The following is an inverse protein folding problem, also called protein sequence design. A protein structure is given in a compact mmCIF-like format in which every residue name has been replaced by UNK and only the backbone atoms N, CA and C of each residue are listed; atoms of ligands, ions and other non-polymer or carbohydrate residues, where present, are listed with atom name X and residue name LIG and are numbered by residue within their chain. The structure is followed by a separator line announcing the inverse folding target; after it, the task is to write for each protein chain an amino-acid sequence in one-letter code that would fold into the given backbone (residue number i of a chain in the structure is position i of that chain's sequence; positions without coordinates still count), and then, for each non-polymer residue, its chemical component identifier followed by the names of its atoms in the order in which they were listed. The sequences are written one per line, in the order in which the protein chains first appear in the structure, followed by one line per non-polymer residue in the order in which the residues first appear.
data_IF_440496033178
#
_entry.id   IF_440496033178
#
_cell.length_a   1.000
_cell.length_b   1.000
_cell.length_c   1.000
_cell.angle_alpha   90.00
_cell.angle_beta   90.00
_cell.angle_gamma   90.00
#
_symmetry.space_group_name_H-M   'P 1'
#
loop_
_entity.id
_entity.type
_entity.pdbx_description
1 polymer ?
#
# COMPACT_ATOMS: atom_id res chain seq x y z
N UNK A 1 27.47 -20.27 -5.76
CA UNK A 1 26.01 -19.99 -6.70
C UNK A 1 24.76 -20.19 -5.78
N UNK A 2 24.13 -19.74 -5.55
CA UNK A 2 22.81 -19.78 -4.20
C UNK A 2 21.93 -20.32 -4.84
N UNK A 3 21.32 -21.68 -4.67
CA UNK A 3 19.97 -22.10 -5.36
C UNK A 3 18.83 -21.54 -5.04
N UNK A 4 18.61 -21.15 -6.18
CA UNK A 4 17.01 -20.57 -5.98
C UNK A 4 16.35 -21.38 -6.20
N UNK A 5 15.76 -21.54 -4.46
CA UNK A 5 14.51 -21.84 -4.16
C UNK A 5 13.34 -21.58 -4.85
N UNK A 6 12.28 -22.62 -5.20
CA UNK A 6 11.23 -22.31 -6.15
C UNK A 6 10.11 -21.61 -5.16
N UNK A 7 9.37 -20.51 -5.81
CA UNK A 7 9.00 -19.75 -4.92
C UNK A 7 7.20 -21.09 -4.87
N UNK A 8 6.62 -20.42 -3.27
CA UNK A 8 5.87 -21.29 -2.75
C UNK A 8 4.48 -21.64 -4.06
N UNK A 9 3.80 -22.63 -3.93
CA UNK A 9 2.67 -22.79 -5.06
C UNK A 9 1.44 -21.75 -4.38
N UNK A 10 0.73 -21.50 -5.27
CA UNK A 10 -0.59 -21.11 -5.18
C UNK A 10 -1.42 -21.88 -4.55
N UNK A 11 -2.13 -21.51 -3.75
CA UNK A 11 -3.18 -22.01 -3.34
C UNK A 11 -4.97 -21.64 -3.53
N UNK A 12 -5.54 -22.12 -3.72
CA UNK A 12 -6.72 -21.09 -3.97
C UNK A 12 -8.00 -21.56 -2.72
N UNK A 13 -7.65 -22.34 -1.95
CA UNK A 13 -7.91 -22.34 -0.33
C UNK A 13 -8.20 -21.05 0.75
N UNK A 14 -6.84 -20.25 -0.08
CA UNK A 14 -6.31 -18.92 0.94
C UNK A 14 -7.56 -17.94 0.21
N UNK A 15 -8.24 -18.58 -0.51
CA UNK A 15 -9.50 -17.07 -1.16
C UNK A 15 -10.13 -17.32 -0.41
N UNK A 16 -10.44 -15.66 0.05
CA UNK A 16 -11.68 -15.06 1.12
C UNK A 16 -11.70 -14.22 0.64
N UNK A 17 -13.18 -13.88 0.34
CA UNK A 17 -13.73 -12.05 0.57
C UNK A 17 -14.97 -11.88 1.99
N UNK A 18 -14.35 -10.97 2.49
CA UNK A 18 -15.58 -10.47 3.17
C UNK A 18 -16.79 -9.92 2.83
N UNK A 19 -17.89 -9.53 3.30
CA UNK A 19 -18.72 -9.19 2.22
C UNK A 19 -19.14 -8.15 1.80
N UNK A 20 -18.11 -7.02 2.49
CA UNK A 20 -17.66 -5.36 1.77
C UNK A 20 -16.89 -5.86 0.52
N UNK A 21 -15.78 -6.40 0.67
CA UNK A 21 -14.93 -6.67 -0.39
C UNK A 21 -15.67 -7.80 -1.63
N UNK A 22 -16.55 -8.64 -1.17
CA UNK A 22 -17.36 -9.34 -2.59
C UNK A 22 -18.08 -8.43 -2.99
N UNK A 23 -18.86 -7.79 -2.30
CA UNK A 23 -20.23 -6.33 -3.23
C UNK A 23 -19.30 -5.43 -3.95
N UNK A 24 -17.81 -5.10 -3.20
CA UNK A 24 -17.33 -4.48 -4.16
C UNK A 24 -16.52 -4.64 -5.37
N UNK A 25 -16.29 -5.95 -5.35
CA UNK A 25 -16.21 -6.47 -6.59
C UNK A 25 -16.84 -7.20 -7.66
N UNK A 26 -18.08 -7.48 -6.61
CA UNK A 26 -19.34 -7.75 -7.69
C UNK A 26 -19.63 -6.31 -8.77
N UNK A 27 -19.74 -5.37 -7.87
CA UNK A 27 -20.23 -4.39 -8.43
C UNK A 27 -18.91 -3.69 -9.46
N UNK A 28 -17.95 -3.50 -9.48
CA UNK A 28 -16.80 -3.19 -10.05
C UNK A 28 -16.69 -3.44 -11.70
N UNK A 29 -16.84 -5.32 -11.50
CA UNK A 29 -16.65 -5.72 -12.43
C UNK A 29 -17.74 -6.17 -13.04
N UNK A 30 -19.12 -6.50 -12.50
CA UNK A 30 -20.29 -6.91 -13.26
C UNK A 30 -20.51 -8.28 -13.10
N UNK A 31 -19.46 -8.97 -12.48
CA UNK A 31 -19.89 -10.17 -12.21
C UNK A 31 -20.57 -10.94 -11.07
N UNK A 32 -22.38 -11.32 -11.11
CA UNK A 32 -22.80 -11.18 -9.71
C UNK A 32 -22.79 -12.73 -8.93
N UNK A 33 -22.35 -14.23 -10.06
CA UNK A 33 -22.32 -14.97 -9.09
C UNK A 33 -20.62 -15.26 -8.73
N UNK A 34 -20.65 -15.69 -7.21
CA UNK A 34 -19.82 -15.80 -6.63
C UNK A 34 -18.71 -16.35 -7.09
N UNK A 35 -18.68 -18.01 -7.95
CA UNK A 35 -17.80 -18.91 -7.99
C UNK A 35 -17.40 -18.10 -9.80
N UNK A 36 -17.77 -17.67 -10.44
CA UNK A 36 -17.53 -16.90 -11.69
C UNK A 36 -16.16 -15.74 -10.81
N UNK A 37 -16.86 -14.86 -10.11
CA UNK A 37 -16.44 -13.76 -9.90
C UNK A 37 -14.77 -14.03 -8.91
N UNK A 38 -14.85 -15.77 -8.15
CA UNK A 38 -13.89 -16.44 -7.44
C UNK A 38 -12.81 -16.91 -8.70
N UNK A 39 -13.29 -17.58 -9.73
CA UNK A 39 -12.58 -17.57 -11.00
C UNK A 39 -11.87 -16.41 -11.62
N UNK A 40 -12.59 -15.39 -11.86
CA UNK A 40 -12.12 -14.41 -12.27
C UNK A 40 -10.54 -13.77 -11.45
N UNK A 41 -10.88 -13.45 -10.47
CA UNK A 41 -10.21 -13.15 -9.40
C UNK A 41 -8.71 -14.47 -9.20
N UNK A 42 -9.10 -15.47 -9.16
CA UNK A 42 -7.97 -17.08 -9.35
C UNK A 42 -6.76 -17.08 -10.70
N UNK A 43 -7.76 -16.65 -11.88
CA UNK A 43 -7.21 -16.34 -12.96
C UNK A 43 -6.17 -15.38 -13.34
N UNK A 44 -6.54 -13.91 -12.63
CA UNK A 44 -5.69 -12.61 -12.43
C UNK A 44 -4.36 -13.08 -11.69
N UNK A 45 -4.77 -13.86 -10.37
CA UNK A 45 -3.63 -13.99 -9.39
C UNK A 45 -2.19 -15.13 -10.02
N UNK A 46 -2.76 -16.19 -11.17
CA UNK A 46 -2.13 -17.11 -11.60
C UNK A 46 -1.32 -16.20 -12.44
N UNK A 47 -1.41 -15.40 -13.05
CA UNK A 47 -1.18 -14.44 -14.25
C UNK A 47 -0.12 -13.52 -13.13
N UNK A 48 -0.61 -13.02 -12.33
CA UNK A 48 1.00 -12.24 -11.99
C UNK A 48 1.25 -12.52 -10.99
N UNK A 49 1.78 -14.06 -10.66
CA UNK A 49 2.52 -14.86 -9.83
C UNK A 49 3.58 -14.86 -11.31
N UNK A 50 3.24 -15.00 -12.31
CA UNK A 50 3.83 -15.53 -13.18
C UNK A 50 5.13 -13.88 -13.24
N UNK A 51 4.59 -12.98 -13.03
CA UNK A 51 5.53 -11.46 -13.60
C UNK A 51 6.29 -11.35 -12.26
N UNK A 52 5.47 -11.78 -10.63
CA UNK A 52 6.00 -11.65 -9.74
C UNK A 52 5.69 -12.45 -8.53
N UNK A 53 6.54 -13.49 -7.68
CA UNK A 53 5.46 -14.30 -6.69
C UNK A 53 5.45 -13.41 -5.45
N UNK A 54 5.14 -12.15 -5.24
CA UNK A 54 4.77 -11.70 -4.06
C UNK A 54 4.02 -12.57 -2.84
N UNK A 55 3.91 -12.50 -1.63
CA UNK A 55 2.90 -13.28 -0.64
C UNK A 55 1.61 -12.80 -0.69
N UNK A 56 1.49 -10.95 -0.82
CA UNK A 56 0.21 -10.52 -0.95
C UNK A 56 -0.96 -11.10 -2.03
N UNK A 57 -0.08 -11.63 -3.10
CA UNK A 57 -0.32 -12.17 -4.40
C UNK A 57 -0.89 -13.43 -4.25
N UNK A 58 -0.31 -14.18 -3.38
CA UNK A 58 -0.36 -15.60 -3.17
C UNK A 58 -1.77 -15.76 -1.99
N UNK A 59 -1.71 -14.70 -1.26
CA UNK A 59 -2.66 -14.70 -0.31
C UNK A 59 -4.03 -14.10 -0.40
N UNK A 60 -3.88 -13.91 -1.54
CA UNK A 60 -5.01 -12.34 -2.04
C UNK A 60 -5.61 -11.67 -1.52
N UNK A 61 -4.28 -10.74 -0.64
CA UNK A 61 -4.22 -9.76 -0.16
C UNK A 61 -4.33 -8.79 -0.87
N UNK A 62 -4.33 -8.90 -2.19
CA UNK A 62 -4.41 -7.60 -3.31
C UNK A 62 -6.37 -7.34 -3.16
N UNK A 63 -6.79 -8.10 -2.95
CA UNK A 63 -8.47 -8.51 -2.95
C UNK A 63 -9.21 -7.46 -2.17
N UNK A 64 -8.07 -7.20 -0.70
CA UNK A 64 -8.21 -6.37 1.01
C UNK A 64 -8.69 -5.20 0.35
N UNK A 65 -9.73 -4.32 1.01
CA UNK A 65 -10.24 -3.31 1.07
C UNK A 65 -9.26 -2.18 1.89
N UNK A 66 -7.63 -2.63 2.16
CA UNK A 66 -7.09 -1.96 3.09
C UNK A 66 -7.52 -0.52 3.24
N UNK A 67 -7.42 0.19 2.63
CA UNK A 67 -7.53 2.24 2.69
C UNK A 67 -8.70 1.87 3.74
N UNK A 68 -10.02 1.23 3.33
CA UNK A 68 -11.16 1.84 3.87
C UNK A 68 -11.47 1.53 5.24
N UNK A 69 -10.53 0.51 5.82
CA UNK A 69 -10.40 0.14 7.41
C UNK A 69 -9.48 1.13 7.71
N UNK A 70 -8.79 1.66 7.41
CA UNK A 70 -7.69 3.01 8.40
C UNK A 70 -8.87 3.71 8.88
N UNK A 71 -8.63 4.17 10.06
CA UNK A 71 -8.98 5.10 11.30
C UNK A 71 -9.32 6.45 10.65
N UNK A 72 -7.98 7.32 9.79
CA UNK A 72 -7.96 8.26 9.20
C UNK A 72 -8.89 8.22 7.83
N UNK A 73 -9.57 6.98 7.38
CA UNK A 73 -10.07 7.14 5.97
C UNK A 73 -11.06 8.22 5.64
N UNK A 74 -11.95 9.14 7.30
CA UNK A 74 -12.65 9.52 6.44
C UNK A 74 -12.03 11.37 6.01
N UNK A 75 -11.09 11.26 7.02
CA UNK A 75 -10.53 12.73 6.91
C UNK A 75 -9.63 12.83 5.42
N UNK A 76 -9.41 11.70 4.81
CA UNK A 76 -8.64 11.35 3.82
C UNK A 76 -9.44 11.68 2.53
N UNK A 77 -10.78 11.10 2.85
CA UNK A 77 -12.03 11.53 2.12
C UNK A 77 -12.51 12.99 2.01
N UNK A 78 -12.66 13.44 2.97
CA UNK A 78 -12.23 14.72 3.08
C UNK A 78 -11.36 15.85 2.34
N UNK A 79 -10.47 15.66 2.57
CA UNK A 79 -9.58 15.94 1.53
C UNK A 79 -9.62 16.53 0.12
N UNK A 80 -10.07 16.32 -0.96
CA UNK A 80 -10.47 16.49 -1.94
C UNK A 80 -11.61 17.63 -1.93
N UNK A 81 -12.44 17.73 -0.71
CA UNK A 81 -13.65 18.44 -0.93
C UNK A 81 -13.26 20.27 -0.21
N UNK A 82 -12.44 20.15 0.77
CA UNK A 82 -11.71 21.46 1.43
C UNK A 82 -10.44 21.73 0.54
N UNK A 83 -9.51 21.04 -0.45
CA UNK A 83 -8.83 21.56 -0.98
C UNK A 83 -8.87 21.31 -2.33
N UNK A 84 -8.53 22.08 -3.25
CA UNK A 84 -8.95 22.15 -4.32
C UNK A 84 -7.19 21.10 -5.05
N UNK A 85 -7.68 20.42 -5.87
CA UNK A 85 -6.05 19.52 -6.42
C UNK A 85 -5.82 18.56 -4.84
N UNK A 86 -6.27 18.29 -4.49
CA UNK A 86 -5.82 17.40 -3.04
C UNK A 86 -5.40 16.08 -4.37
N UNK A 87 -3.64 16.14 -4.38
CA UNK A 87 -3.26 15.04 -4.80
C UNK A 87 -3.37 13.30 -4.17
N UNK A 88 -3.90 12.36 -4.37
CA UNK A 88 -4.07 11.39 -3.97
C UNK A 88 -3.20 10.62 -4.48
N UNK A 89 -1.94 9.68 -3.67
CA UNK A 89 -1.12 8.39 -4.10
C UNK A 89 -1.28 7.12 -3.30
N UNK A 90 -1.02 5.94 -4.43
CA UNK A 90 -1.03 4.64 -3.59
C UNK A 90 -0.01 4.37 -4.39
N UNK A 91 1.30 4.18 -3.20
CA UNK A 91 2.60 3.55 -3.31
C UNK A 91 2.82 2.12 -3.21
N UNK A 92 3.46 1.17 -3.88
CA UNK A 92 3.13 0.28 -3.67
C UNK A 92 1.09 -0.91 -4.65
N UNK A 93 0.90 -0.48 -5.29
CA UNK A 93 -0.45 -0.57 -5.61
C UNK A 93 -0.82 -1.82 -6.01
N UNK A 94 -0.36 -2.55 -6.52
CA UNK A 94 -0.03 -3.82 -7.14
C UNK A 94 -1.32 -3.61 -8.36
N UNK A 95 -2.98 -4.36 -7.94
CA UNK A 95 -3.60 -4.34 -9.18
C UNK A 95 -4.66 -2.82 -9.37
N UNK A 96 -4.27 -1.91 -8.08
CA UNK A 96 -4.63 -0.59 -7.90
C UNK A 96 -6.63 -0.82 -7.18
N UNK A 97 -6.39 -1.87 -6.02
CA UNK A 97 -7.92 -2.17 -5.50
C UNK A 97 -8.07 -0.70 -4.88
N UNK A 98 -7.34 -0.09 -4.15
CA UNK A 98 -7.17 0.88 -2.39
C UNK A 98 -7.57 1.92 -3.46
N UNK A 99 -6.87 2.47 -4.69
CA UNK A 99 -7.44 3.41 -5.79
C UNK A 99 -8.49 3.18 -6.19
N UNK A 100 -9.28 2.32 -6.79
CA UNK A 100 -10.22 2.25 -7.17
C UNK A 100 -11.46 2.37 -6.01
N UNK A 101 -11.13 1.86 -4.82
CA UNK A 101 -11.95 2.38 -3.50
C UNK A 101 -12.15 3.48 -3.11
N UNK A 102 -11.25 4.28 -3.18
CA UNK A 102 -11.35 5.44 -3.00
C UNK A 102 -11.70 6.65 -4.08
N UNK A 103 -11.79 6.15 -5.31
CA UNK A 103 -12.50 6.88 -6.15
C UNK A 103 -14.50 6.39 -6.01
N UNK A 104 -14.40 5.18 -5.93
CA UNK A 104 -15.81 4.59 -5.52
C UNK A 104 -16.31 5.71 -4.41
N UNK A 105 -15.46 5.67 -3.45
CA UNK A 105 -16.13 6.31 -2.42
C UNK A 105 -15.90 8.32 -2.68
N UNK A 106 -15.30 8.31 -3.54
CA UNK A 106 -15.87 10.12 -3.86
C UNK A 106 -14.70 10.45 -3.81
N UNK A 107 -13.38 10.23 -3.86
CA UNK A 107 -12.09 11.04 -4.43
C UNK A 107 -12.12 11.08 -5.97
N UNK A 108 -11.91 12.31 -6.67
CA UNK A 108 -12.00 12.32 -7.75
C UNK A 108 -10.82 11.79 -8.26
N UNK A 109 -11.15 10.73 -9.28
CA UNK A 109 -10.29 9.93 -10.19
C UNK A 109 -8.89 10.56 -10.73
N UNK A 110 -9.22 11.52 -11.59
CA UNK A 110 -8.34 12.91 -12.41
C UNK A 110 -6.95 13.41 -10.89
N UNK A 111 -7.16 12.85 -9.57
CA UNK A 111 -6.61 13.85 -9.04
C UNK A 111 -5.79 12.57 -8.04
N UNK A 112 -5.74 10.95 -8.81
CA UNK A 112 -5.25 10.01 -8.06
C UNK A 112 -4.39 9.63 -8.84
N UNK A 113 -2.96 9.23 -8.35
CA UNK A 113 -1.94 8.71 -9.03
C UNK A 113 -1.95 6.77 -8.00
N UNK A 114 -1.83 6.37 -9.30
CA UNK A 114 -0.96 4.36 -8.61
C UNK A 114 0.53 4.24 -9.13
N UNK A 115 1.07 3.96 -7.97
CA UNK A 115 2.68 3.54 -8.73
C UNK A 115 3.23 2.35 -8.31
N UNK A 116 3.57 1.39 -8.62
CA UNK A 116 4.51 -0.10 -8.25
C UNK A 116 5.23 -0.44 -9.01
N UNK A 117 6.24 -0.88 -8.83
CA UNK A 117 7.59 -1.51 -9.73
C UNK A 117 7.04 -1.93 -11.25
N UNK A 118 6.18 -2.70 -11.12
CA UNK A 118 5.88 -3.83 -12.24
C UNK A 118 4.54 -3.26 -12.62
N UNK A 119 4.57 -2.25 -14.14
CA UNK A 119 3.53 -1.85 -14.92
C UNK A 119 2.54 -3.09 -15.17
N UNK A 120 2.73 -3.98 -15.63
CA UNK A 120 1.97 -5.33 -15.80
C UNK A 120 0.61 -5.60 -14.85
N UNK A 121 1.11 -5.32 -13.15
CA UNK A 121 0.28 -5.49 -12.29
C UNK A 121 -1.36 -4.56 -12.51
N UNK A 122 -0.61 -3.01 -13.04
CA UNK A 122 -1.68 -1.82 -13.47
C UNK A 122 -2.38 -2.66 -14.30
N UNK A 123 -2.15 -2.96 -15.49
CA UNK A 123 -2.79 -3.97 -16.65
C UNK A 123 -3.34 -5.14 -16.20
N UNK A 124 -2.89 -5.75 -15.15
CA UNK A 124 -3.88 -6.88 -14.58
C UNK A 124 -5.22 -5.90 -13.37
N UNK A 125 -4.86 -5.26 -13.07
CA UNK A 125 -5.73 -4.40 -12.57
C UNK A 125 -7.12 -4.30 -13.61
N UNK A 126 -6.56 -3.09 -14.83
CA UNK A 126 -7.65 -2.83 -15.65
C UNK A 126 -8.43 -4.41 -16.01
N UNK A 127 -7.73 -5.38 -15.78
CA UNK A 127 -8.65 -6.51 -16.43
C UNK A 127 -9.39 -7.19 -15.05
N UNK A 128 -8.63 -7.46 -14.41
CA UNK A 128 -9.58 -7.54 -12.89
C UNK A 128 -11.10 -6.64 -12.41
N UNK A 129 -10.82 -5.29 -12.95
CA UNK A 129 -11.70 -4.47 -12.31
C UNK A 129 -12.80 -4.74 -13.94
N UNK A 130 -12.04 -4.98 -15.41
CA UNK A 130 -12.87 -5.19 -16.20
C UNK A 130 -13.29 -3.72 -16.88
N UNK A 131 -11.74 -2.79 -16.42
CA UNK A 131 -11.71 -0.81 -16.45
C UNK A 131 -10.64 -0.96 -17.63
N UNK A 132 -11.01 0.56 -18.12
CA UNK A 132 -9.95 0.90 -19.35
C UNK A 132 -9.14 2.12 -18.75
N UNK A 133 -8.24 2.72 -19.34
CA UNK A 133 -7.81 4.10 -19.25
C UNK A 133 -8.63 5.51 -19.53
N UNK A 134 -10.15 4.69 -20.06
CA UNK A 134 -10.91 5.65 -20.40
C UNK A 134 -11.79 5.73 -18.76
N UNK A 135 -12.26 4.87 -18.47
CA UNK A 135 -13.28 4.01 -17.20
C UNK A 135 -12.49 3.97 -16.15
N UNK A 136 -11.19 4.34 -16.01
CA UNK A 136 -11.05 4.92 -14.68
C UNK A 136 -9.51 5.46 -14.84
N UNK A 137 -9.64 6.73 -14.82
CA UNK A 137 -9.03 7.37 -15.66
C UNK A 137 -7.57 8.03 -14.69
N UNK A 138 -7.27 6.95 -13.74
CA UNK A 138 -6.17 7.31 -12.55
C UNK A 138 -4.92 6.96 -13.22
N UNK A 139 -3.99 8.39 -12.87
CA UNK A 139 -2.86 8.44 -13.59
C UNK A 139 -1.29 7.20 -13.30
N UNK A 140 -1.27 5.94 -13.80
CA UNK A 140 0.01 5.26 -13.39
C UNK A 140 1.14 5.52 -13.33
N UNK A 141 2.20 5.55 -12.76
CA UNK A 141 3.82 5.95 -12.97
C UNK A 141 4.10 4.37 -12.40
N UNK A 142 4.85 3.68 -13.14
CA UNK A 142 5.99 2.55 -12.81
C UNK A 142 6.78 3.59 -12.15
N UNK A 143 7.76 3.25 -11.18
CA UNK A 143 8.51 3.59 -10.21
C UNK A 143 8.82 2.76 -9.84
N UNK A 144 10.56 2.32 -9.29
CA UNK A 144 11.80 1.79 -8.37
C UNK A 144 11.42 3.32 -7.26
N UNK A 145 10.71 3.30 -5.92
CA UNK A 145 11.00 4.05 -4.99
C UNK A 145 12.62 4.39 -4.64
N UNK A 146 13.67 3.63 -4.79
CA UNK A 146 14.86 4.03 -4.15
C UNK A 146 15.55 4.88 -5.74
N UNK A 147 15.01 4.83 -6.97
CA UNK A 147 15.34 6.13 -8.07
C UNK A 147 15.17 7.47 -7.50
N UNK A 148 14.62 7.71 -6.69
CA UNK A 148 14.03 8.83 -5.58
C UNK A 148 15.02 9.33 -4.51
N UNK A 149 15.69 8.29 -4.35
CA UNK A 149 17.15 8.23 -3.05
C UNK A 149 17.62 9.92 -2.70
N UNK A 150 17.32 10.35 -1.99
CA UNK A 150 18.32 11.96 -2.10
C UNK A 150 16.86 12.86 -2.86
N UNK A 151 15.99 12.85 -3.04
CA UNK A 151 14.85 13.73 -3.27
C UNK A 151 14.47 14.95 -1.70
N UNK A 152 14.94 15.86 -2.33
CA UNK A 152 14.73 16.92 -1.15
C UNK A 152 13.48 17.39 -1.25
N UNK A 153 12.33 17.83 0.07
CA UNK A 153 11.12 18.79 0.03
C UNK A 153 11.49 19.95 -0.27
N UNK A 154 10.62 20.41 -1.45
CA UNK A 154 10.81 21.89 -1.82
C UNK A 154 9.75 22.70 -0.28
N UNK A 155 10.36 23.61 -0.39
CA UNK A 155 9.52 24.63 0.79
C UNK A 155 7.90 25.51 0.26
N UNK A 156 8.09 25.45 -0.84
CA UNK A 156 6.62 26.23 -1.99
C UNK A 156 6.86 24.91 -3.13
N UNK A 157 5.74 24.25 -3.71
CA UNK A 157 4.98 23.61 -4.86
C UNK A 157 4.80 24.55 -5.67
N UNK A 158 5.67 24.95 -6.66
CA UNK A 158 5.38 25.61 -8.23
C UNK A 158 4.06 26.13 -8.30
N UNK A 159 3.01 24.78 -8.38
CA UNK A 159 1.62 24.70 -9.08
C UNK A 159 1.50 23.34 -8.76
N UNK A 160 0.27 23.18 -8.93
CA UNK A 160 -0.50 21.87 -8.77
C UNK A 160 -0.27 21.36 -10.15
N UNK A 161 0.38 20.20 -10.98
CA UNK A 161 0.74 19.57 -11.78
C UNK A 161 -0.68 19.05 -12.16
N UNK A 162 -0.31 19.15 -13.32
CA UNK A 162 -1.41 18.07 -14.43
C UNK A 162 -0.96 16.55 -13.94
N UNK A 163 -2.11 15.83 -13.51
CA UNK A 163 -1.39 14.66 -13.37
C UNK A 163 -1.09 13.92 -15.00
N UNK A 164 -1.85 14.26 -16.07
CA UNK A 164 -1.65 13.35 -16.88
C UNK A 164 -0.57 13.83 -17.64
N UNK A 165 0.18 14.34 -17.59
CA UNK A 165 1.67 14.93 -18.02
C UNK A 165 3.13 14.40 -17.22
N UNK A 166 2.65 14.09 -16.00
CA UNK A 166 3.11 13.77 -15.01
C UNK A 166 3.98 12.45 -15.35
N UNK A 167 5.38 11.97 -15.25
CA UNK A 167 5.90 10.91 -15.55
C UNK A 167 7.22 10.46 -14.55
N UNK A 168 7.10 10.51 -13.42
CA UNK A 168 7.81 10.57 -12.12
C UNK A 168 7.39 11.14 -11.16
N UNK A 169 7.11 10.08 -10.06
CA UNK A 169 6.77 10.65 -8.47
C UNK A 169 7.70 11.85 -8.48
N UNK A 170 8.96 11.75 -8.42
CA UNK A 170 9.83 13.20 -8.40
C UNK A 170 9.42 14.45 -9.15
N UNK A 171 8.82 14.42 -9.83
CA UNK A 171 7.58 15.63 -10.19
C UNK A 171 6.60 16.05 -9.30
N UNK A 172 6.11 15.11 -8.64
CA UNK A 172 4.88 15.29 -7.91
C UNK A 172 5.57 15.97 -6.14
N UNK A 173 6.52 15.94 -6.26
CA UNK A 173 7.79 16.36 -4.82
C UNK A 173 6.98 17.92 -4.45
N UNK A 174 6.50 17.71 -3.04
CA UNK A 174 6.07 18.60 -2.26
C UNK A 174 4.42 18.50 -2.36
N UNK A 175 3.94 18.23 -3.61
CA UNK A 175 2.68 18.21 -4.11
C UNK A 175 1.57 17.33 -3.82
N UNK A 176 1.43 16.22 -3.16
CA UNK A 176 1.10 14.77 -2.62
C UNK A 176 0.39 15.51 -1.57
N UNK A 177 -0.77 15.22 -1.40
CA UNK A 177 -1.65 15.86 -0.33
C UNK A 177 -2.42 14.38 0.61
N UNK A 178 -2.15 13.32 -0.10
CA UNK A 178 -2.44 11.97 0.53
C UNK A 178 -1.48 10.62 0.10
N UNK A 179 -0.91 10.06 0.78
CA UNK A 179 -0.06 9.05 0.41
C UNK A 179 -0.63 7.93 1.02
N UNK A 180 -0.82 6.85 0.52
CA UNK A 180 -0.96 5.90 0.83
C UNK A 180 -0.18 4.66 0.92
N UNK A 181 -0.03 3.55 1.63
CA UNK A 181 0.93 2.79 1.00
C UNK A 181 0.58 1.16 2.51
N UNK A 182 0.44 -0.06 1.82
CA UNK A 182 -0.35 -0.78 2.75
C UNK A 182 0.53 -2.04 2.12
N UNK A 183 1.09 -2.64 2.99
CA UNK A 183 2.06 -4.20 3.02
C UNK A 183 3.06 -3.70 2.76
N UNK A 184 4.02 -2.47 2.77
CA UNK A 184 4.92 -2.20 1.26
C UNK A 184 6.29 -2.14 2.46
N UNK A 185 6.23 -1.76 3.92
CA UNK A 185 7.20 -1.36 4.74
C UNK A 185 8.10 -2.36 4.87
N UNK A 186 7.44 -3.13 5.74
CA UNK A 186 7.62 -4.83 5.88
C UNK A 186 8.51 -5.43 5.06
N UNK A 187 8.99 -5.28 3.73
CA UNK A 187 9.50 -6.04 2.62
C UNK A 187 11.02 -5.73 2.68
N UNK A 188 11.60 -4.38 3.59
CA UNK A 188 12.81 -3.80 3.76
C UNK A 188 13.13 -4.04 5.26
N UNK A 189 14.72 -3.88 5.48
CA UNK A 189 15.20 -3.65 6.75
C UNK A 189 14.99 -1.94 7.15
N UNK A 190 15.52 -2.22 8.47
CA UNK A 190 15.07 -0.68 9.84
C UNK A 190 15.47 0.48 8.84
N UNK A 191 17.01 0.43 7.84
CA UNK A 191 17.83 1.67 7.09
C UNK A 191 16.61 1.95 5.95
N UNK A 192 16.60 0.67 5.14
CA UNK A 192 15.77 1.00 3.94
C UNK A 192 14.55 1.55 4.45
N UNK A 193 13.57 1.06 5.47
CA UNK A 193 12.27 1.58 5.76
C UNK A 193 12.54 3.36 6.24
N UNK A 194 13.43 3.62 6.70
CA UNK A 194 13.90 5.04 7.10
C UNK A 194 14.43 5.56 6.04
N UNK A 195 14.99 5.30 4.87
CA UNK A 195 15.35 6.04 3.00
C UNK A 195 13.71 5.99 2.88
N UNK A 196 12.43 5.19 2.68
CA UNK A 196 11.56 5.38 2.09
C UNK A 196 10.89 6.60 2.63
N UNK A 197 11.24 6.22 4.19
CA UNK A 197 9.85 7.01 4.84
C UNK A 197 10.52 8.39 4.68
N UNK A 198 11.55 8.78 4.42
CA UNK A 198 12.18 9.93 3.85
C UNK A 198 11.74 10.71 2.44
N UNK A 199 11.87 9.87 2.12
CA UNK A 199 11.07 9.56 0.26
C UNK A 199 9.47 10.26 0.21
N UNK A 200 8.50 9.56 0.82
CA UNK A 200 7.53 9.52 1.16
C UNK A 200 6.90 11.42 1.94
N UNK A 201 7.94 11.37 2.77
CA UNK A 201 8.33 13.07 3.13
C UNK A 201 8.41 13.91 2.23
N UNK A 202 9.59 13.82 1.30
CA UNK A 202 9.78 14.81 0.03
C UNK A 202 8.82 14.97 -0.97
N UNK A 203 7.47 13.61 -1.22
CA UNK A 203 6.35 13.68 -1.63
C UNK A 203 5.28 14.45 -1.43
N UNK A 204 5.28 14.16 0.11
CA UNK A 204 4.10 14.97 1.03
C UNK A 204 3.83 16.56 0.32
N UNK A 205 2.93 16.98 0.72
CA UNK A 205 2.73 18.37 0.51
C UNK A 205 2.64 18.89 1.94
N UNK A 206 3.34 20.40 2.26
CA UNK A 206 3.66 21.18 3.50
C UNK A 206 2.54 21.59 3.86
N UNK A 207 1.09 21.57 3.30
CA UNK A 207 0.13 22.36 4.24
C UNK A 207 -0.63 21.12 5.17
N UNK A 208 -0.90 21.81 5.93
CA UNK A 208 -1.74 20.92 7.15
C UNK A 208 -3.13 19.75 6.92
N UNK A 209 -2.83 19.07 7.51
CA UNK A 209 -4.07 18.04 7.05
C UNK A 209 -3.24 16.79 6.38
N UNK A 210 -2.33 17.42 5.57
CA UNK A 210 -1.51 16.27 4.76
C UNK A 210 -1.03 14.95 5.40
N UNK A 211 -1.61 14.17 4.79
CA UNK A 211 -1.50 12.68 5.37
C UNK A 211 -0.62 11.62 4.58
N UNK A 212 0.20 10.63 5.76
CA UNK A 212 0.65 9.29 5.00
C UNK A 212 0.07 8.30 5.91
N UNK A 213 -0.44 7.17 5.28
CA UNK A 213 -1.45 6.33 6.03
C UNK A 213 -1.36 4.99 5.87
N UNK A 214 -1.64 4.23 6.06
CA UNK A 214 -1.53 2.71 5.71
C UNK A 214 -1.46 1.47 6.90
N UNK A 215 -0.67 -0.09 6.45
CA UNK A 215 -1.15 -0.76 7.21
C UNK A 215 0.15 -1.56 6.99
N UNK A 216 1.24 -1.81 7.98
CA UNK A 216 1.96 -3.01 7.06
C UNK A 216 2.12 -4.13 8.98
N UNK A 217 2.83 -5.16 8.35
CA UNK A 217 3.36 -6.49 9.59
C UNK A 217 4.18 -5.55 10.53
N UNK A 218 4.31 -5.46 12.21
CA UNK A 218 4.15 -4.73 13.23
C UNK A 218 4.65 -5.68 13.85
N UNK A 219 5.04 -5.55 15.02
CA UNK A 219 5.27 -6.19 16.11
C UNK A 219 5.15 -5.42 17.77
N UNK A 220 4.61 -5.84 18.92
CA UNK A 220 5.02 -5.36 20.03
C UNK A 220 6.32 -4.59 20.22
N UNK A 221 7.34 -5.10 20.02
CA UNK A 221 8.73 -4.36 20.37
C UNK A 221 9.36 -4.60 19.06
N UNK A 222 9.72 -3.51 18.95
CA UNK A 222 10.60 -3.36 17.18
C UNK A 222 11.19 -4.71 17.06
N UNK A 223 11.83 -4.80 15.99
CA UNK A 223 12.63 -5.74 15.61
C UNK A 223 12.39 -6.34 14.81
N UNK A 224 13.27 -7.84 14.51
CA UNK A 224 13.23 -8.79 13.06
C UNK A 224 12.10 -9.93 13.71
N UNK A 225 11.02 -9.76 12.86
CA UNK A 225 10.78 -11.07 13.04
C UNK A 225 11.05 -12.63 12.76
N UNK A 226 10.95 -13.51 13.91
CA UNK A 226 11.65 -14.01 14.25
C UNK A 226 11.08 -15.36 14.01
N UNK A 227 9.63 -15.03 14.42
CA UNK A 227 7.70 -16.20 14.55
C UNK A 227 7.53 -17.03 13.58
N UNK A 228 8.38 -16.79 12.21
CA UNK A 228 7.81 -17.41 11.32
C UNK A 228 8.87 -18.98 11.22
N UNK A 229 8.73 -19.81 10.93
CA UNK A 229 9.56 -21.28 10.75
C UNK A 229 9.38 -21.31 9.21
N UNK A 230 10.38 -20.58 8.76
CA UNK A 230 10.65 -20.57 7.04
C UNK A 230 12.00 -21.99 7.07
N UNK A 231 11.57 -22.95 6.34
CA UNK A 231 12.38 -24.21 5.43
C UNK A 231 12.85 -23.74 4.60
N UNK A 232 12.82 -22.40 3.93
CA UNK A 232 13.43 -21.77 2.61
C UNK A 232 14.49 -21.25 3.18
N UNK A 233 15.53 -21.15 2.89
CA UNK A 233 16.87 -20.55 3.38
C UNK A 233 16.90 -18.69 2.86
N UNK A 234 15.74 -17.90 3.27
CA UNK A 234 15.77 -17.09 3.27
C UNK A 234 14.96 -16.53 4.55
N UNK A 235 15.89 -16.00 5.64
CA UNK A 235 15.44 -15.25 6.30
C UNK A 235 15.31 -13.75 5.62
N UNK A 236 14.08 -13.69 5.16
CA UNK A 236 14.01 -12.33 4.81
C UNK A 236 13.79 -11.57 6.07
N UNK A 237 15.08 -11.10 6.65
CA UNK A 237 14.75 -10.74 8.30
C UNK A 237 13.85 -9.42 8.21
N UNK A 238 12.47 -9.98 8.31
CA UNK A 238 11.52 -8.72 7.96
C UNK A 238 11.48 -7.71 9.42
N UNK A 239 11.92 -6.78 9.46
CA UNK A 239 12.07 -5.65 10.22
C UNK A 239 10.75 -5.01 10.50
N UNK A 240 10.09 -5.29 11.74
CA UNK A 240 8.80 -4.93 11.90
C UNK A 240 9.03 -3.62 13.20
N UNK A 241 8.23 -2.26 13.10
CA UNK A 241 8.59 -1.67 13.81
C UNK A 241 7.20 -1.90 15.07
N UNK A 242 7.13 -1.40 16.30
CA UNK A 242 5.96 -1.47 16.93
C UNK A 242 5.51 0.08 17.10
N UNK A 243 4.01 0.12 17.69
CA UNK A 243 3.36 1.89 17.65
C UNK A 243 4.44 2.70 18.13
N UNK A 244 5.01 3.01 19.14
CA UNK A 244 6.41 3.11 19.21
C UNK A 244 7.66 3.73 18.91
N UNK A 245 7.74 2.62 17.96
CA UNK A 245 8.92 2.84 17.64
C UNK A 245 8.38 3.48 16.24
N UNK A 246 7.53 3.74 15.35
CA UNK A 246 6.44 3.80 14.51
C UNK A 246 6.80 5.15 14.80
N UNK A 247 5.78 5.65 15.52
CA UNK A 247 5.41 7.19 16.47
C UNK A 247 7.51 7.88 16.33
N UNK A 248 8.21 7.30 16.84
CA UNK A 248 9.38 8.37 17.11
C UNK A 248 10.12 8.47 16.04
N UNK A 249 9.96 7.47 14.95
CA UNK A 249 10.88 7.39 13.57
C UNK A 249 10.23 8.66 12.95
N UNK A 250 8.66 8.74 13.05
CA UNK A 250 7.96 9.85 12.09
C UNK A 250 8.00 11.57 13.05
N UNK A 251 7.93 11.29 14.31
CA UNK A 251 7.64 12.48 15.07
C UNK A 251 8.92 12.46 15.93
N UNK A 252 9.78 12.95 15.26
CA UNK A 252 11.48 13.65 15.33
C UNK A 252 12.75 12.94 14.75
N UNK A 253 12.25 11.78 13.60
CA UNK A 253 13.46 11.69 13.11
C UNK A 253 13.05 12.14 11.41
N UNK A 254 11.64 12.06 10.99
CA UNK A 254 11.30 12.09 9.74
C UNK A 254 10.73 13.81 9.41
N UNK A 255 10.15 13.86 10.55
CA UNK A 255 9.71 15.27 10.77
C UNK A 255 10.48 15.95 12.37
N UNK A 256 10.34 17.19 12.00
CA UNK A 256 10.51 18.03 13.16
C UNK A 256 9.35 17.50 14.06
N UNK A 257 10.01 17.63 15.58
CA UNK A 257 9.16 16.75 16.42
C UNK A 257 7.92 18.28 17.16
N UNK A 258 6.43 17.22 17.79
CA UNK A 258 5.48 17.98 17.20
C UNK A 258 5.22 18.75 16.20
N UNK A 259 5.65 18.55 14.83
CA UNK A 259 4.82 18.79 13.48
C UNK A 259 3.86 17.87 12.70
N UNK A 260 3.94 16.37 13.21
CA UNK A 260 3.50 15.39 12.63
C UNK A 260 2.18 14.77 13.82
N UNK A 261 1.04 15.16 13.83
CA UNK A 261 0.19 14.06 14.65
C UNK A 261 0.50 12.14 14.26
N UNK A 262 1.13 11.25 14.44
CA UNK A 262 1.22 9.77 14.87
C UNK A 262 0.09 8.97 15.49
N UNK A 263 -0.73 8.40 14.80
CA UNK A 263 -1.75 7.34 15.24
C UNK A 263 -1.29 6.08 15.09
N UNK A 264 -0.79 5.54 15.63
CA UNK A 264 -0.30 3.92 15.30
C UNK A 264 -1.12 2.87 16.30
N UNK A 265 -1.46 1.59 15.71
CA UNK A 265 -2.35 0.85 16.66
C UNK A 265 -1.78 -0.80 16.10
N UNK A 266 -1.88 -1.98 16.94
CA UNK A 266 -1.56 -3.19 16.57
C UNK A 266 -2.65 -3.63 16.19
N UNK A 267 -3.55 -4.39 15.56
CA UNK A 267 -4.56 -5.60 15.11
C UNK A 267 -3.66 -7.01 14.97
N UNK A 268 -4.64 -7.60 15.75
CA UNK A 268 -4.57 -9.01 15.61
C UNK A 268 -4.72 -9.43 14.16
N UNK A 269 -3.72 -10.07 13.88
CA UNK A 269 -3.70 -10.43 12.56
C UNK A 269 -4.14 -11.89 12.71
N UNK A 270 -4.95 -12.73 11.59
CA UNK A 270 -5.42 -13.71 11.19
C UNK A 270 -4.27 -14.42 10.58
N UNK A 271 -4.12 -16.07 10.90
CA UNK A 271 -2.97 -16.51 11.13
C UNK A 271 -2.56 -17.33 9.64
N UNK A 272 -4.12 -17.35 8.80
CA UNK A 272 -4.07 -18.02 7.76
C UNK A 272 -2.60 -17.93 6.51
N UNK A 273 -2.46 -19.31 6.23
CA UNK A 273 -1.24 -19.81 5.37
C UNK A 273 0.21 -19.61 5.82
N UNK A 274 0.73 -18.94 7.17
CA UNK A 274 1.55 -18.71 7.65
C UNK A 274 2.03 -20.16 9.02
N UNK A 275 3.24 -20.75 8.48
CA UNK A 275 4.12 -21.72 9.21
C UNK A 275 4.76 -20.94 10.36
N UNK A 276 4.08 -20.99 11.46
CA UNK A 276 4.53 -20.17 12.60
C UNK A 276 5.75 -21.25 13.40
N UNK A 277 6.73 -21.15 14.17
CA UNK A 277 7.15 -21.97 14.90
C UNK A 277 6.77 -22.24 16.04
N UNK A 278 5.85 -21.61 16.96
CA UNK A 278 4.99 -21.71 17.84
C UNK A 278 3.43 -21.49 17.52
N UNK A 279 2.58 -22.22 17.55
CA UNK A 279 1.28 -22.01 17.37
C UNK A 279 1.13 -21.02 18.10
N UNK A 280 1.14 -20.84 19.19
CA UNK A 280 0.56 -19.60 19.99
C UNK A 280 1.09 -18.41 19.60
N UNK A 281 2.10 -18.49 18.66
CA UNK A 281 2.70 -16.82 18.19
C UNK A 281 1.60 -16.07 17.74
N UNK A 282 1.50 -14.83 18.36
CA UNK A 282 0.44 -13.95 17.53
C UNK A 282 1.29 -12.96 16.26
N UNK A 283 0.54 -12.76 15.76
CA UNK A 283 1.32 -11.77 14.47
C UNK A 283 0.09 -10.61 14.84
N UNK A 284 1.05 -9.71 14.05
CA UNK A 284 0.23 -7.95 14.17
C UNK A 284 -0.12 -7.62 12.98
N UNK A 285 -0.95 -6.48 12.92
CA UNK A 285 -0.71 -5.85 11.47
C UNK A 285 -0.25 -4.61 12.28
N UNK A 286 0.25 -3.23 11.94
CA UNK A 286 0.44 -2.19 12.56
C UNK A 286 0.08 -1.52 11.11
N UNK A 287 -1.38 -0.55 12.02
CA UNK A 287 -2.33 0.47 11.45
C UNK A 287 -1.15 1.69 11.72
N UNK A 288 -1.51 2.69 11.09
CA UNK A 288 -1.17 3.94 11.03
C UNK A 288 -1.78 5.39 10.37
N UNK A 289 -1.63 6.15 10.71
CA UNK A 289 -1.51 7.61 10.07
C UNK A 289 -0.61 8.30 10.77
N UNK A 290 -0.07 9.09 9.71
CA UNK A 290 1.07 10.62 9.85
C UNK A 290 0.08 11.67 9.61
N UNK A 291 -0.08 12.63 10.08
CA UNK A 291 -0.75 13.87 9.44
C UNK A 291 -0.15 15.18 10.15
N UNK A 292 -0.10 16.18 8.92
CA UNK A 292 0.45 16.98 9.12
C UNK A 292 0.33 18.20 9.95
N UNK A 293 0.34 19.02 11.20
CA UNK A 293 -0.38 19.55 11.95
C UNK A 293 -0.40 21.01 11.54
#
# INVERSE_FOLDING_TARGET
MSSRVAPPQLDPTLYALAEDESSFFKTQTGIEDDVALKHHIVSIQEEAYKIHPYRCIRGFSFAKLKISRQPCYQQFLDLPKNRKGAIYADIGCCFGNDPRKAVVDGYPAEQVVASDLYPEFWELGHKLFKTTAETFPAHFIPQDIFQLKGLAKEDVPPSIPNLSQVQSLADLRGNISAIHTSSFFHLFDEETQFEIAKIMAALLSSEPGSMIFGSHVGRYEKGLRSEIASKSIQRRNMFCHSPESWRALWDGEIFPKGSVRVDALLHDRDRYGLNLIDPGTRTFLLVWCITLL
#
